data_IF_878703128059
#
_entry.id   IF_878703128059
#
_cell.length_a   1.000
_cell.length_b   1.000
_cell.length_c   1.000
_cell.angle_alpha   90.00
_cell.angle_beta   90.00
_cell.angle_gamma   90.00
#
_symmetry.space_group_name_H-M   'P 1'
#
loop_
_entity.id
_entity.type
_entity.pdbx_description
1 polymer ?
#
# COMPACT_ATOMS: atom_id res chain seq x y z
N UNK A 1 34.45 -3.42 9.77
CA UNK A 1 33.30 -4.64 8.89
C UNK A 1 32.41 -3.47 8.31
N UNK A 2 32.11 -3.87 6.83
CA UNK A 2 31.03 -2.78 6.18
C UNK A 2 29.63 -3.82 6.36
N UNK A 3 28.83 -2.69 7.30
CA UNK A 3 27.70 -3.28 7.12
C UNK A 3 27.10 -3.25 5.61
N UNK A 4 26.44 -4.88 5.43
CA UNK A 4 26.38 -4.47 3.90
C UNK A 4 24.44 -3.92 4.35
N UNK A 5 24.16 -2.71 3.72
CA UNK A 5 22.74 -2.35 3.73
C UNK A 5 22.06 -3.29 2.62
N UNK A 6 21.63 -4.30 3.04
CA UNK A 6 20.69 -5.02 2.03
C UNK A 6 19.18 -4.30 2.88
N UNK A 7 18.67 -3.48 1.61
CA UNK A 7 17.88 -3.06 1.83
C UNK A 7 16.79 -3.66 1.47
N UNK A 8 15.79 -3.83 2.62
CA UNK A 8 14.43 -4.81 2.58
C UNK A 8 13.56 -4.05 1.88
N UNK A 9 13.71 -5.20 0.98
CA UNK A 9 11.94 -4.54 -0.13
C UNK A 9 10.97 -4.61 0.56
N UNK A 10 10.85 -3.67 1.69
CA UNK A 10 9.35 -3.44 2.17
C UNK A 10 8.16 -3.19 1.15
N UNK A 11 7.31 -4.57 1.01
CA UNK A 11 6.39 -4.44 0.07
C UNK A 11 5.27 -3.91 0.96
N UNK A 12 5.17 -2.16 0.44
CA UNK A 12 4.42 -1.18 1.11
C UNK A 12 3.35 -1.79 0.05
N UNK A 13 1.97 -2.63 0.69
CA UNK A 13 0.70 -2.53 -0.33
C UNK A 13 0.27 -0.93 -0.08
N UNK A 14 0.98 -0.14 -1.07
CA UNK A 14 0.40 1.37 -0.84
C UNK A 14 -0.88 1.69 -1.55
N UNK A 15 -2.18 1.51 -1.09
CA UNK A 15 -3.30 2.33 -1.43
C UNK A 15 -3.62 3.84 -0.96
N UNK A 16 -3.38 4.22 -1.59
CA UNK A 16 -2.91 5.80 -1.18
C UNK A 16 -3.68 6.88 -2.02
N UNK A 17 -4.55 8.21 -1.23
CA UNK A 17 -4.82 9.31 -1.74
C UNK A 17 -5.13 10.27 -0.88
N UNK A 18 -4.82 11.56 -0.90
CA UNK A 18 -4.96 12.84 -0.37
C UNK A 18 -6.21 13.91 -0.84
N UNK A 19 -6.26 14.95 0.41
CA UNK A 19 -7.34 16.16 0.08
C UNK A 19 -6.74 17.39 0.98
N UNK A 20 -6.31 18.33 0.18
CA UNK A 20 -6.01 19.70 0.70
C UNK A 20 -7.20 20.71 1.37
N UNK A 21 -6.96 20.88 2.69
CA UNK A 21 -7.40 21.95 3.43
C UNK A 21 -6.93 23.21 3.51
N UNK A 22 -7.53 24.06 2.61
CA UNK A 22 -6.82 25.36 2.45
C UNK A 22 -7.52 26.14 2.91
N UNK A 23 -7.13 27.01 3.62
CA UNK A 23 -7.67 27.89 4.43
C UNK A 23 -8.29 29.19 3.79
N UNK A 24 -9.49 29.83 4.25
CA UNK A 24 -10.17 30.99 3.53
C UNK A 24 -9.10 32.03 3.12
N UNK A 25 -9.10 32.90 2.27
CA UNK A 25 -9.73 34.21 2.25
C UNK A 25 -9.86 34.35 0.84
N UNK A 26 -11.47 35.03 0.41
CA UNK A 26 -12.53 35.70 0.09
C UNK A 26 -12.31 36.63 -1.13
N UNK A 27 -13.76 35.64 -2.00
CA UNK A 27 -13.94 35.99 -3.06
C UNK A 27 -13.30 35.99 -4.24
N UNK A 28 -14.26 34.97 -5.36
CA UNK A 28 -15.31 35.47 -6.44
C UNK A 28 -16.00 34.23 -7.09
N UNK A 29 -16.79 34.27 -7.13
CA UNK A 29 -17.81 33.62 -7.48
C UNK A 29 -17.82 32.88 -8.76
N UNK A 30 -16.90 31.50 -9.02
CA UNK A 30 -17.06 30.67 -10.34
C UNK A 30 -17.74 29.45 -9.76
N UNK A 31 -18.47 29.13 -10.60
CA UNK A 31 -18.86 28.10 -10.70
C UNK A 31 -18.50 26.59 -10.31
N UNK A 32 -17.79 26.52 -9.19
CA UNK A 32 -17.47 25.24 -9.00
C UNK A 32 -18.36 23.91 -9.56
N UNK A 33 -17.54 23.35 -10.34
CA UNK A 33 -18.74 21.92 -10.84
C UNK A 33 -17.38 20.96 -9.84
N UNK A 34 -18.63 20.26 -8.68
CA UNK A 34 -18.67 19.40 -7.77
C UNK A 34 -17.72 18.72 -8.87
N UNK A 35 -16.53 17.82 -8.95
CA UNK A 35 -16.00 16.63 -9.01
C UNK A 35 -16.56 15.93 -7.92
N UNK A 36 -17.72 15.31 -8.94
CA UNK A 36 -18.58 14.03 -8.44
C UNK A 36 -17.18 12.98 -7.87
N UNK A 37 -16.40 12.62 -7.22
CA UNK A 37 -15.72 11.53 -7.01
C UNK A 37 -16.57 10.28 -7.21
N UNK A 38 -16.14 9.32 -8.06
CA UNK A 38 -16.59 8.56 -8.55
C UNK A 38 -16.94 7.73 -7.17
N UNK A 39 -18.05 6.71 -7.08
CA UNK A 39 -17.97 5.40 -6.00
C UNK A 39 -16.94 4.45 -5.86
N UNK A 40 -16.62 3.68 -5.43
CA UNK A 40 -15.93 2.80 -5.31
C UNK A 40 -17.54 1.43 -5.80
N UNK A 41 -16.83 0.72 -7.19
CA UNK A 41 -17.77 -0.28 -7.78
C UNK A 41 -17.65 -1.54 -7.32
N UNK A 42 -16.54 -1.99 -6.87
CA UNK A 42 -15.97 -3.11 -6.26
C UNK A 42 -15.01 -3.17 -5.54
N UNK A 43 -15.46 -4.40 -4.06
CA UNK A 43 -14.44 -4.34 -3.08
C UNK A 43 -12.98 -4.14 -2.82
N UNK A 44 -12.64 -4.72 -4.29
CA UNK A 44 -11.46 -5.24 -4.40
C UNK A 44 -10.71 -3.44 -5.59
N UNK A 45 -11.14 -2.92 -5.96
CA UNK A 45 -11.25 -1.90 -6.35
C UNK A 45 -10.86 -0.89 -5.17
N UNK A 46 -11.70 -0.87 -4.32
CA UNK A 46 -11.46 -0.09 -2.71
C UNK A 46 -10.37 -0.37 -1.88
N UNK A 47 -10.17 -2.18 -1.94
CA UNK A 47 -8.80 -2.18 -1.59
C UNK A 47 -7.40 -1.81 -1.69
N UNK A 48 -7.36 -1.21 -3.20
CA UNK A 48 -6.64 -0.33 -3.85
C UNK A 48 -6.86 1.15 -4.03
N UNK A 49 -7.95 1.41 -3.45
CA UNK A 49 -8.60 2.79 -3.25
C UNK A 49 -8.84 3.11 -5.02
N UNK A 50 -9.02 2.55 -5.82
CA UNK A 50 -9.84 2.64 -7.49
C UNK A 50 -10.76 3.11 -7.32
N UNK A 51 -11.22 4.21 -8.09
CA UNK A 51 -12.31 4.70 -8.65
C UNK A 51 -12.49 4.28 -10.08
N UNK A 52 -14.03 3.84 -10.42
CA UNK A 52 -13.69 3.52 -12.07
C UNK A 52 -13.77 2.76 -12.16
N UNK A 53 -14.33 2.44 -13.52
CA UNK A 53 -13.56 0.67 -13.85
C UNK A 53 -12.62 0.31 -14.27
N UNK A 54 -11.47 0.50 -13.56
CA UNK A 54 -10.34 0.14 -13.24
C UNK A 54 -9.56 -0.93 -14.20
N UNK A 55 -8.85 -1.54 -15.38
CA UNK A 55 -8.69 -2.13 -15.99
C UNK A 55 -7.55 -2.91 -14.96
N UNK A 56 -6.25 -2.07 -14.88
CA UNK A 56 -5.02 -2.27 -14.53
C UNK A 56 -4.21 -0.92 -13.59
N UNK A 57 -4.08 -1.02 -12.92
CA UNK A 57 -3.11 -0.28 -12.10
C UNK A 57 -1.52 -0.19 -11.96
N UNK A 58 -0.84 0.48 -12.44
CA UNK A 58 0.73 0.14 -12.43
C UNK A 58 1.32 1.23 -11.10
N UNK A 59 1.83 1.10 -10.18
CA UNK A 59 2.23 2.21 -8.93
C UNK A 59 3.75 1.90 -8.81
N UNK A 60 4.31 3.44 -9.03
CA UNK A 60 5.85 3.78 -8.85
C UNK A 60 6.26 4.05 -7.36
N UNK A 61 7.43 3.16 -6.76
CA UNK A 61 7.68 4.64 -5.78
C UNK A 61 9.33 4.64 -5.89
N UNK A 62 9.56 6.01 -5.78
CA UNK A 62 10.85 6.16 -6.13
C UNK A 62 11.39 7.10 -5.14
N UNK A 63 12.67 7.05 -4.88
CA UNK A 63 13.44 7.63 -3.64
C UNK A 63 12.93 9.40 -3.50
N UNK A 64 13.27 10.05 -3.01
CA UNK A 64 13.50 11.63 -3.88
C UNK A 64 14.19 12.27 -2.76
N UNK A 65 14.62 13.80 -3.05
CA UNK A 65 15.11 14.20 -2.12
C UNK A 65 14.36 15.74 -2.22
N UNK A 66 14.12 16.25 -1.25
CA UNK A 66 13.46 17.70 -0.61
C UNK A 66 14.12 18.82 -1.62
N UNK A 67 13.43 19.44 -2.28
CA UNK A 67 13.75 20.73 -2.61
C UNK A 67 12.90 21.85 -2.10
N UNK A 68 13.84 22.61 -1.31
CA UNK A 68 12.89 23.78 -0.85
C UNK A 68 12.14 23.20 0.24
N UNK A 69 11.27 23.75 0.53
CA UNK A 69 10.35 23.28 1.58
C UNK A 69 8.91 22.14 1.62
N UNK A 70 8.76 22.28 0.56
CA UNK A 70 7.59 20.91 0.09
C UNK A 70 7.67 20.71 -1.39
N UNK A 71 8.52 20.49 -2.65
CA UNK A 71 8.64 19.72 -3.43
C UNK A 71 9.56 18.60 -3.47
N UNK A 72 9.58 17.79 -3.90
CA UNK A 72 10.40 16.41 -3.96
C UNK A 72 10.70 16.36 -5.42
N UNK A 73 12.50 15.90 -5.76
CA UNK A 73 12.64 15.46 -7.05
C UNK A 73 13.44 14.12 -6.98
N UNK A 74 12.82 13.17 -7.83
CA UNK A 74 13.44 11.56 -7.94
C UNK A 74 15.15 11.88 -7.91
N UNK A 75 15.65 10.33 -6.88
CA UNK A 75 16.82 10.38 -7.53
C UNK A 75 17.24 9.57 -8.52
N UNK A 76 18.31 8.92 -8.56
CA UNK A 76 18.28 8.02 -9.79
C UNK A 76 18.51 6.49 -9.24
N UNK A 77 17.71 6.21 -8.06
CA UNK A 77 17.34 4.97 -7.60
C UNK A 77 16.33 4.26 -8.50
N UNK A 78 16.76 2.94 -8.97
CA UNK A 78 15.52 2.40 -9.38
C UNK A 78 13.78 1.68 -8.67
N UNK A 79 13.00 2.39 -9.46
CA UNK A 79 11.66 2.66 -8.53
C UNK A 79 11.17 1.46 -8.25
N UNK A 80 10.45 1.36 -7.02
CA UNK A 80 10.03 -0.52 -6.89
C UNK A 80 8.42 -0.20 -7.28
N UNK A 81 8.16 -0.94 -8.31
CA UNK A 81 6.84 -0.88 -8.67
C UNK A 81 6.28 -2.35 -8.64
N UNK A 82 5.03 -1.98 -8.42
CA UNK A 82 3.42 -2.60 -8.13
C UNK A 82 2.71 -2.51 -9.64
N UNK A 83 2.10 -4.15 -9.97
CA UNK A 83 1.17 -3.40 -11.03
C UNK A 83 0.38 -4.92 -10.37
N UNK A 84 -0.91 -4.05 -10.63
CA UNK A 84 -2.34 -4.94 -9.92
C UNK A 84 -3.34 -4.37 -11.79
N UNK A 85 -3.95 -5.91 -11.95
CA UNK A 85 -4.76 -6.28 -12.86
C UNK A 85 -6.09 -6.76 -12.49
N UNK A 86 -7.25 -5.89 -12.77
CA UNK A 86 -8.56 -6.49 -12.45
C UNK A 86 -9.52 -7.10 -13.68
N UNK A 87 -10.65 -7.90 -13.45
CA UNK A 87 -11.92 -7.94 -14.51
C UNK A 87 -12.51 -6.70 -14.25
N UNK A 88 -13.80 -6.92 -15.78
CA UNK A 88 -14.33 -5.81 -15.65
C UNK A 88 -15.67 -5.86 -14.88
N UNK A 89 -15.61 -6.46 -13.72
CA UNK A 89 -16.57 -6.71 -12.11
C UNK A 89 -15.47 -5.52 -11.34
N UNK A 90 -14.33 -5.33 -11.35
CA UNK A 90 -13.60 -5.05 -10.61
C UNK A 90 -12.73 -6.40 -9.60
N UNK A 91 -12.70 -7.42 -10.02
CA UNK A 91 -12.05 -8.93 -9.58
C UNK A 91 -10.96 -8.68 -9.15
N UNK A 92 -9.80 -8.60 -8.04
CA UNK A 92 -8.29 -8.72 -8.88
C UNK A 92 -7.90 -10.09 -9.62
N UNK A 93 -6.75 -9.74 -10.42
CA UNK A 93 -6.72 -10.90 -11.59
C UNK A 93 -5.36 -11.07 -11.03
N UNK A 94 -4.36 -10.23 -10.45
CA UNK A 94 -3.01 -10.24 -10.20
C UNK A 94 -3.33 -8.99 -9.00
N UNK A 95 -2.06 -9.01 -8.30
CA UNK A 95 -0.74 -8.02 -7.72
C UNK A 95 0.51 -9.20 -7.82
N UNK A 96 1.48 -8.25 -7.06
CA UNK A 96 2.28 -9.00 -6.82
C UNK A 96 3.05 -10.30 -5.96
N UNK A 97 1.91 -10.67 -5.06
CA UNK A 97 1.80 -11.58 -4.03
C UNK A 97 0.74 -12.84 -4.82
N UNK A 98 -0.17 -12.47 -5.81
CA UNK A 98 -1.48 -13.33 -6.03
C UNK A 98 -1.51 -12.88 -8.00
N UNK A 99 -1.53 -14.50 -8.82
CA UNK A 99 -2.41 -14.38 -10.06
C UNK A 99 -3.45 -15.27 -9.63
N UNK A 100 -4.31 -14.89 -9.81
CA UNK A 100 -5.81 -15.71 -9.67
C UNK A 100 -5.79 -16.84 -10.99
N UNK A 101 -5.86 -18.00 -10.75
CA UNK A 101 -5.50 -19.29 -11.89
C UNK A 101 -7.13 -19.98 -11.73
N UNK A 102 -8.64 -19.22 -11.53
CA UNK A 102 -9.63 -19.93 -12.27
C UNK A 102 -10.19 -18.31 -12.27
N UNK A 103 -11.06 -18.75 -12.94
CA UNK A 103 -12.29 -17.64 -13.37
C UNK A 103 -13.36 -17.74 -12.50
N UNK A 104 -13.42 -18.65 -11.64
CA UNK A 104 -14.74 -18.80 -11.43
C UNK A 104 -14.32 -18.34 -9.72
N UNK A 105 -15.91 -17.90 -9.15
CA UNK A 105 -15.62 -17.22 -7.57
C UNK A 105 -16.24 -17.96 -6.81
N UNK A 106 -15.21 -18.75 -5.75
CA UNK A 106 -15.51 -19.29 -4.74
C UNK A 106 -15.37 -19.21 -3.41
N UNK A 107 -16.00 -19.10 -2.47
CA UNK A 107 -15.86 -18.69 -0.94
C UNK A 107 -13.81 -18.80 -0.90
N UNK A 108 -13.39 -19.66 -1.22
CA UNK A 108 -11.78 -19.29 -1.06
C UNK A 108 -11.75 -19.95 -2.78
N UNK A 109 -10.61 -18.81 -3.15
CA UNK A 109 -10.22 -18.79 -4.17
C UNK A 109 -8.73 -18.82 -4.16
N UNK A 110 -8.30 -19.61 -5.08
CA UNK A 110 -7.02 -20.25 -5.40
C UNK A 110 -6.12 -19.50 -6.46
N UNK A 111 -4.96 -19.55 -6.03
CA UNK A 111 -3.98 -18.64 -7.73
C UNK A 111 -2.44 -18.83 -6.98
N UNK A 112 -1.55 -18.40 -7.92
CA UNK A 112 -0.13 -18.34 -7.29
C UNK A 112 0.99 -17.24 -7.21
N UNK A 113 1.52 -17.61 -6.79
CA UNK A 113 2.91 -16.47 -6.22
C UNK A 113 3.66 -16.10 -8.19
N UNK A 114 3.04 -14.57 -8.58
CA UNK A 114 3.52 -14.25 -9.42
C UNK A 114 5.47 -14.37 -9.51
N UNK A 115 6.12 -14.54 -8.76
CA UNK A 115 7.57 -14.57 -8.10
C UNK A 115 7.76 -15.80 -8.28
N UNK A 116 6.79 -16.30 -7.93
CA UNK A 116 7.26 -18.55 -7.58
C UNK A 116 5.91 -18.99 -7.42
N UNK A 117 6.15 -19.70 -8.74
CA UNK A 117 4.72 -20.78 -8.82
C UNK A 117 4.72 -21.99 -8.55
N UNK A 118 5.52 -22.06 -7.47
CA UNK A 118 5.68 -23.59 -6.56
C UNK A 118 4.65 -22.90 -4.80
N UNK A 119 4.55 -21.54 -4.74
CA UNK A 119 3.42 -21.11 -3.80
C UNK A 119 2.29 -21.08 -4.57
N UNK A 120 1.19 -21.64 -4.21
CA UNK A 120 0.06 -21.43 -3.60
C UNK A 120 -0.28 -20.36 -2.89
N UNK A 121 -1.26 -19.64 -3.22
CA UNK A 121 -1.73 -18.21 -2.73
C UNK A 121 -3.27 -18.47 -2.73
N UNK A 122 -3.71 -19.06 -1.40
CA UNK A 122 -5.23 -18.86 -0.96
C UNK A 122 -6.00 -17.20 -0.94
N UNK A 123 -6.46 -16.73 -1.04
CA UNK A 123 -7.24 -15.63 -0.95
C UNK A 123 -8.82 -15.60 -0.05
N UNK A 124 -8.86 -14.71 1.15
CA UNK A 124 -10.07 -15.16 2.19
C UNK A 124 -10.97 -13.93 1.71
N UNK A 125 -12.24 -14.06 1.96
CA UNK A 125 -12.90 -12.71 1.63
C UNK A 125 -13.59 -12.81 3.04
N UNK A 126 -14.61 -11.75 3.81
CA UNK A 126 -15.89 -11.20 4.57
C UNK A 126 -17.10 -11.20 3.75
N UNK A 127 -17.90 -11.18 3.98
CA UNK A 127 -19.63 -10.80 3.70
C UNK A 127 -19.77 -9.82 2.99
N UNK A 128 -18.60 -9.00 2.96
CA UNK A 128 -19.32 -7.78 1.64
C UNK A 128 -18.00 -7.77 0.85
N UNK A 129 -17.24 -8.97 0.90
CA UNK A 129 -16.56 -9.06 -0.25
C UNK A 129 -15.27 -8.62 -0.62
N UNK A 130 -14.68 -7.88 0.34
CA UNK A 130 -13.32 -7.53 0.76
C UNK A 130 -12.38 -8.56 1.48
N UNK A 131 -11.36 -8.29 0.54
CA UNK A 131 -9.93 -9.61 1.01
C UNK A 131 -9.66 -9.17 2.49
N UNK A 132 -9.83 -10.09 2.94
CA UNK A 132 -9.17 -10.38 4.61
C UNK A 132 -8.02 -10.87 4.57
N UNK A 133 -7.30 -11.77 3.65
CA UNK A 133 -6.26 -12.66 4.03
C UNK A 133 -5.71 -12.95 2.51
N UNK A 134 -4.71 -13.04 2.12
CA UNK A 134 -3.96 -13.76 1.07
C UNK A 134 -2.72 -14.40 2.09
N UNK A 135 -2.49 -16.16 1.50
CA UNK A 135 -2.08 -16.80 2.16
C UNK A 135 -1.11 -17.51 1.27
N UNK A 136 0.13 -17.13 1.69
CA UNK A 136 0.93 -18.42 0.27
C UNK A 136 1.67 -19.11 1.03
N UNK A 137 1.47 -20.68 0.52
CA UNK A 137 2.49 -21.58 1.02
C UNK A 137 2.79 -22.45 -0.09
N UNK A 138 3.72 -23.04 0.18
CA UNK A 138 5.02 -23.68 -0.95
C UNK A 138 4.38 -25.35 -1.09
N UNK A 139 3.92 -25.81 -1.92
CA UNK A 139 3.46 -26.56 -2.40
C UNK A 139 3.39 -28.25 -1.78
N UNK A 140 5.26 -28.14 -1.23
CA UNK A 140 6.22 -29.64 -1.15
C UNK A 140 6.17 -29.41 0.44
N UNK A 141 6.80 -28.03 0.93
CA UNK A 141 7.22 -27.79 2.59
C UNK A 141 6.13 -26.93 2.88
N UNK A 142 5.13 -27.22 2.72
CA UNK A 142 3.50 -26.74 3.60
C UNK A 142 4.03 -25.09 4.32
N UNK A 143 3.43 -24.75 5.50
CA UNK A 143 4.15 -23.52 6.41
C UNK A 143 5.42 -23.19 6.53
N UNK A 144 5.89 -24.04 6.98
CA UNK A 144 7.74 -24.47 7.53
C UNK A 144 8.50 -23.66 6.46
N UNK A 145 8.08 -23.32 4.99
CA UNK A 145 9.00 -23.30 3.78
C UNK A 145 9.13 -21.31 4.24
N UNK A 146 10.38 -20.83 3.53
CA UNK A 146 10.75 -19.55 4.24
C UNK A 146 10.32 -18.75 2.87
N UNK A 147 9.32 -19.20 1.96
CA UNK A 147 8.61 -18.47 0.74
C UNK A 147 7.02 -18.43 1.47
N UNK A 148 6.56 -19.11 2.56
CA UNK A 148 5.27 -19.00 3.39
C UNK A 148 5.54 -16.92 3.55
N UNK A 149 3.65 -17.23 3.46
CA UNK A 149 3.61 -15.51 3.98
C UNK A 149 1.92 -15.39 4.21
N UNK A 150 1.62 -13.97 4.73
CA UNK A 150 0.32 -14.10 5.04
C UNK A 150 0.30 -12.63 5.01
N UNK A 151 -1.28 -11.86 4.86
CA UNK A 151 -1.12 -10.85 4.50
C UNK A 151 -3.06 -10.48 5.22
N UNK A 152 -2.83 -10.19 6.18
CA UNK A 152 -4.25 -9.71 6.91
C UNK A 152 -4.88 -8.18 7.19
N UNK A 153 -5.82 -8.07 6.02
CA UNK A 153 -6.48 -6.67 6.04
C UNK A 153 -7.46 -6.77 6.95
N UNK A 154 -7.58 -5.40 7.55
CA UNK A 154 -8.68 -4.90 8.63
C UNK A 154 -9.20 -3.40 8.04
N UNK A 155 -10.49 -3.28 7.66
CA UNK A 155 -11.77 -2.08 6.70
C UNK A 155 -12.12 -2.10 8.22
N UNK A 156 -12.56 -0.22 7.95
CA UNK A 156 -13.54 0.47 8.19
C UNK A 156 -15.07 -0.14 8.06
N UNK A 157 -16.15 0.60 9.10
CA UNK A 157 -17.20 0.29 8.26
C UNK A 157 -17.77 1.03 6.51
N UNK A 158 -16.93 1.93 6.11
CA UNK A 158 -17.00 2.66 4.79
C UNK A 158 -16.40 1.06 3.99
N UNK A 159 -15.49 0.67 4.62
CA UNK A 159 -14.75 -0.49 3.62
C UNK A 159 -13.28 0.15 2.97
N UNK A 160 -12.57 1.57 3.98
CA UNK A 160 -11.33 1.70 3.63
C UNK A 160 -10.85 0.45 4.59
N UNK A 161 -9.42 0.38 3.94
CA UNK A 161 -8.37 -0.28 4.53
C UNK A 161 -7.92 0.27 5.82
N UNK A 162 -8.15 -0.34 6.88
CA UNK A 162 -7.14 0.54 7.75
C UNK A 162 -6.17 -0.04 7.99
N UNK A 163 -5.68 -1.48 8.02
CA UNK A 163 -4.37 -1.95 8.70
C UNK A 163 -4.00 -3.38 7.71
N UNK A 164 -3.10 -3.57 7.17
CA UNK A 164 -2.71 -4.78 6.46
C UNK A 164 -1.50 -5.54 7.45
N UNK A 165 -1.51 -6.35 7.36
CA UNK A 165 -0.06 -7.14 8.30
C UNK A 165 0.21 -7.95 7.43
N UNK A 166 1.42 -8.01 7.09
CA UNK A 166 2.29 -9.06 6.39
C UNK A 166 3.08 -9.88 7.72
N UNK A 167 2.98 -10.80 7.31
CA UNK A 167 4.06 -11.80 8.24
C UNK A 167 4.78 -12.91 6.82
N UNK A 168 5.81 -12.80 7.15
CA UNK A 168 6.62 -13.26 6.54
C UNK A 168 7.58 -14.40 7.50
N UNK A 169 8.83 -15.23 7.08
CA UNK A 169 9.38 -16.58 7.60
C UNK A 169 9.77 -15.69 8.84
N UNK A 170 10.73 -14.46 9.09
CA UNK A 170 11.45 -13.87 10.29
C UNK A 170 11.01 -12.12 10.33
N UNK A 171 9.78 -11.99 9.85
CA UNK A 171 9.69 -10.34 10.00
C UNK A 171 7.93 -10.53 9.89
N UNK A 172 7.79 -8.75 10.48
CA UNK A 172 6.41 -8.59 10.65
C UNK A 172 5.97 -7.24 9.55
N UNK A 173 5.51 -7.06 8.65
CA UNK A 173 5.15 -5.33 8.58
C UNK A 173 3.78 -4.80 8.88
N UNK A 174 3.08 -3.86 9.53
CA UNK A 174 1.90 -3.48 10.28
C UNK A 174 1.84 -2.08 9.54
N UNK A 175 0.56 -2.07 8.52
CA UNK A 175 0.99 -0.59 7.69
C UNK A 175 -0.84 -0.26 8.38
N UNK A 176 -0.66 1.14 9.15
CA UNK A 176 -1.64 1.40 9.44
C UNK A 176 -2.10 2.80 8.22
N UNK A 177 -3.66 2.78 7.88
CA UNK A 177 -3.50 3.75 7.18
C UNK A 177 -4.88 4.92 8.07
N UNK A 178 -4.84 5.76 7.77
CA UNK A 178 -5.38 7.15 7.98
C UNK A 178 -5.95 8.16 7.13
N UNK A 179 -7.43 8.31 6.67
CA UNK A 179 -8.22 8.67 5.84
C UNK A 179 -8.32 9.96 6.02
N UNK A 180 -8.84 11.04 5.14
CA UNK A 180 -9.74 12.42 5.56
C UNK A 180 -10.79 12.07 5.75
N UNK A 181 -11.34 12.92 5.38
CA UNK A 181 -13.31 13.17 5.12
C UNK A 181 -13.31 12.69 3.93
N UNK A 182 -12.67 12.61 2.78
CA UNK A 182 -13.04 12.17 1.14
C UNK A 182 -13.05 10.80 1.13
N UNK A 183 -12.42 10.01 2.13
CA UNK A 183 -11.75 8.68 2.11
C UNK A 183 -10.37 8.15 1.39
N UNK A 184 -9.71 9.13 1.68
CA UNK A 184 -8.25 9.82 0.97
C UNK A 184 -7.38 9.19 1.84
N UNK A 185 -5.64 8.78 2.22
CA UNK A 185 -5.27 8.78 2.60
C UNK A 185 -4.17 9.64 3.22
N UNK A 186 -4.43 10.31 4.49
CA UNK A 186 -3.58 11.79 4.69
C UNK A 186 -2.74 11.29 5.42
N UNK A 187 -2.76 9.82 6.38
CA UNK A 187 -1.04 9.73 6.70
C UNK A 187 -0.91 8.09 6.41
N UNK A 188 0.23 7.48 6.67
CA UNK A 188 0.22 5.81 6.90
C UNK A 188 1.34 5.57 8.03
N UNK A 189 0.94 5.11 9.01
CA UNK A 189 2.47 4.28 9.53
C UNK A 189 2.45 2.74 9.19
N UNK A 190 3.88 2.67 8.64
CA UNK A 190 4.53 1.38 8.98
C UNK A 190 5.22 0.93 10.20
N UNK A 191 5.02 -0.53 10.86
CA UNK A 191 6.46 -0.42 11.48
C UNK A 191 6.90 -2.17 11.12
N UNK A 192 7.55 -2.07 10.83
CA UNK A 192 8.49 -3.43 10.56
C UNK A 192 9.19 -3.82 11.97
N UNK A 193 8.99 -5.52 12.24
CA UNK A 193 9.62 -6.15 12.99
C UNK A 193 10.17 -7.25 12.85
N UNK A 194 11.23 -7.72 13.31
CA UNK A 194 12.10 -8.33 12.71
C UNK A 194 12.43 -8.98 14.83
N UNK A 195 14.29 -10.47 14.59
CA UNK A 195 14.19 -10.53 15.82
C UNK A 195 15.21 -9.94 16.13
N UNK A 196 16.22 -8.83 15.36
CA UNK A 196 17.20 -7.70 15.90
C UNK A 196 16.29 -6.16 15.46
N UNK A 197 15.32 -6.10 15.18
CA UNK A 197 14.90 -4.49 15.09
C UNK A 197 13.71 -3.97 15.05
N UNK A 198 13.30 -3.17 15.32
CA UNK A 198 11.58 -2.65 15.15
C UNK A 198 11.97 -1.18 15.23
N UNK A 199 10.97 -0.69 13.41
CA UNK A 199 11.38 0.02 13.05
C UNK A 199 10.16 0.68 12.48
N UNK A 200 9.47 2.39 13.00
CA UNK A 200 8.39 2.73 12.44
C UNK A 200 8.77 4.02 11.83
N UNK A 201 7.62 4.01 10.52
CA UNK A 201 7.96 4.92 9.64
C UNK A 201 6.68 5.52 9.51
N UNK A 202 6.40 7.35 9.81
CA UNK A 202 4.88 7.68 9.84
C UNK A 202 5.20 8.57 8.53
N UNK A 203 4.44 8.35 7.26
CA UNK A 203 4.16 9.28 6.28
C UNK A 203 3.03 10.19 5.98
N UNK A 204 3.81 10.96 6.02
CA UNK A 204 2.60 12.05 5.33
C UNK A 204 2.00 12.08 3.97
N UNK A 205 0.82 12.34 3.37
CA UNK A 205 0.25 11.66 1.84
C UNK A 205 0.51 13.37 1.98
N UNK A 206 0.91 13.57 0.07
CA UNK A 206 0.87 15.49 -0.64
C UNK A 206 0.33 14.75 -1.60
N UNK A 207 -0.94 14.68 -2.14
CA UNK A 207 -1.27 14.30 -3.48
C UNK A 207 -1.13 15.51 -4.22
N UNK A 208 -0.64 15.80 -5.69
CA UNK A 208 -0.16 16.13 -6.42
C UNK A 208 -1.02 16.55 -7.81
N UNK A 209 -1.60 15.14 -8.37
CA UNK A 209 -2.27 15.29 -9.58
C UNK A 209 -3.10 13.82 -9.35
N UNK A 210 -4.90 14.31 -9.91
CA UNK A 210 -5.33 13.54 -9.87
C UNK A 210 -6.25 13.63 -11.58
N UNK A 211 -6.45 12.03 -11.95
CA UNK A 211 -7.46 12.32 -13.14
C UNK A 211 -8.89 12.38 -12.64
N UNK A 212 -9.64 11.99 -14.09
CA UNK A 212 -10.69 12.51 -14.38
C UNK A 212 -11.95 11.59 -13.38
N UNK A 213 -11.37 10.55 -12.62
CA UNK A 213 -12.35 9.78 -11.86
C UNK A 213 -11.88 9.89 -9.98
N UNK A 214 -10.91 10.59 -10.25
CA UNK A 214 -10.20 11.26 -8.86
C UNK A 214 -9.50 10.51 -7.93
N UNK A 215 -8.97 9.58 -8.75
CA UNK A 215 -7.71 9.08 -8.44
C UNK A 215 -6.35 9.57 -9.03
N UNK A 216 -5.69 9.51 -7.74
CA UNK A 216 -4.20 10.15 -7.63
C UNK A 216 -3.62 9.38 -8.59
N UNK A 217 -2.77 10.72 -9.41
CA UNK A 217 -1.62 9.48 -10.44
C UNK A 217 0.04 10.11 -10.09
N UNK A 218 0.12 11.23 -9.52
CA UNK A 218 1.07 11.56 -8.48
C UNK A 218 1.12 12.35 -7.03
N UNK A 219 1.50 11.60 -6.42
CA UNK A 219 1.76 12.05 -4.89
C UNK A 219 3.52 11.66 -4.53
N UNK A 220 3.40 12.76 -3.22
CA UNK A 220 4.54 12.96 -2.32
C UNK A 220 4.47 12.11 -1.18
N UNK A 221 5.15 11.35 -0.53
CA UNK A 221 5.41 10.60 0.81
C UNK A 221 6.86 11.75 1.79
N UNK A 222 6.31 12.15 2.64
CA UNK A 222 7.41 12.89 3.65
C UNK A 222 7.13 11.73 4.65
N UNK A 223 8.12 11.28 5.25
CA UNK A 223 8.31 10.06 6.04
C UNK A 223 9.50 10.41 7.02
N UNK A 224 9.08 10.00 8.21
CA UNK A 224 9.85 10.29 9.57
C UNK A 224 9.50 8.36 10.14
N UNK A 225 11.32 8.56 10.20
CA UNK A 225 11.73 7.12 10.63
C UNK A 225 12.35 7.34 12.63
N UNK A 226 12.11 6.27 12.96
CA UNK A 226 12.32 6.22 14.14
C UNK A 226 12.77 4.36 14.49
N UNK A 227 14.24 4.10 15.26
CA UNK A 227 14.16 3.33 15.40
C UNK A 227 14.68 2.90 16.52
N UNK A 228 13.37 1.52 17.02
CA UNK A 228 13.50 1.05 18.66
C UNK A 228 14.21 -0.03 18.32
N UNK A 229 15.67 0.02 19.56
CA UNK A 229 16.20 -1.17 19.92
C UNK A 229 16.29 -1.43 21.19
N UNK A 230 16.64 -2.88 21.82
CA UNK A 230 16.29 -3.19 23.55
C UNK A 230 17.53 -3.10 23.45
N UNK A 231 17.94 -3.09 24.08
CA UNK A 231 19.26 -3.00 25.00
C UNK A 231 19.54 -4.19 25.43
N UNK A 232 20.82 -5.23 24.95
CA UNK A 232 20.79 -6.52 25.44
C UNK A 232 21.22 -6.70 27.02
N UNK A 233 21.47 -5.45 27.48
CA UNK A 233 22.13 -5.21 28.79
C UNK A 233 21.40 -5.07 30.21
N UNK A 234 19.96 -4.30 29.37
CA UNK A 234 19.10 -3.94 30.44
C UNK A 234 17.97 -3.66 29.74
N UNK A 235 16.85 -3.97 29.88
CA UNK A 235 15.52 -4.00 29.28
C UNK A 235 14.20 -3.18 28.93
N UNK A 236 15.76 -1.79 29.24
CA UNK A 236 15.29 -0.55 28.50
C UNK A 236 15.60 -0.49 26.89
N UNK A 237 14.33 0.30 26.43
CA UNK A 237 13.75 0.30 24.87
C UNK A 237 14.36 1.86 24.51
N UNK A 238 15.73 1.76 23.65
CA UNK A 238 16.04 2.80 23.03
C UNK A 238 15.37 3.03 22.24
N UNK A 239 14.59 4.60 22.13
CA UNK A 239 14.19 5.14 20.52
C UNK A 239 15.05 5.83 20.14
N UNK A 240 14.95 5.86 18.97
CA UNK A 240 16.03 6.99 18.39
C UNK A 240 15.15 7.74 17.04
N UNK A 241 15.62 8.70 16.69
CA UNK A 241 14.91 9.29 15.50
C UNK A 241 15.90 8.42 14.48
N UNK A 242 15.49 8.25 13.23
CA UNK A 242 16.10 8.26 11.70
C UNK A 242 15.82 9.33 11.12
N UNK A 243 16.93 9.05 10.15
CA UNK A 243 16.55 10.13 9.28
C UNK A 243 15.29 10.64 8.25
N UNK A 244 14.84 11.44 8.25
CA UNK A 244 13.73 11.95 7.26
C UNK A 244 13.80 11.07 6.10
N UNK A 245 12.81 10.69 5.35
CA UNK A 245 13.06 9.87 3.61
C UNK A 245 11.92 10.49 3.18
N UNK A 246 12.34 10.52 1.81
CA UNK A 246 11.03 11.25 1.10
C UNK A 246 10.84 10.17 -0.34
N UNK A 247 9.66 10.16 -0.61
CA UNK A 247 9.51 9.45 -1.70
C UNK A 247 8.20 10.31 -2.72
N UNK A 248 8.39 9.67 -3.99
CA UNK A 248 7.65 10.13 -5.26
C UNK A 248 6.78 8.91 -5.64
N UNK A 249 5.29 9.14 -5.51
CA UNK A 249 4.53 7.44 -5.64
C UNK A 249 4.02 8.14 -7.42
N UNK A 250 3.77 7.77 -8.24
CA UNK A 250 2.59 7.53 -9.16
C UNK A 250 2.19 6.34 -9.70
N UNK A 251 1.06 6.66 -10.41
CA UNK A 251 0.29 5.77 -10.84
C UNK A 251 0.13 6.02 -12.51
N UNK A 252 -0.07 4.60 -13.20
CA UNK A 252 -0.47 4.84 -14.30
C UNK A 252 -1.79 3.86 -14.35
N UNK A 253 -3.23 4.32 -14.54
CA UNK A 253 -4.08 3.61 -14.99
C UNK A 253 -4.72 3.31 -15.87
N UNK A 254 -5.27 2.13 -16.64
CA UNK A 254 -6.07 1.87 -17.47
C UNK A 254 -7.65 1.81 -16.81
N UNK A 255 -8.59 2.03 -18.01
CA UNK A 255 -10.15 1.69 -17.41
C UNK A 255 -10.52 0.58 -18.54
N UNK A 256 -11.99 0.10 -17.93
CA UNK A 256 -12.33 -0.68 -19.04
C UNK A 256 -13.23 -0.05 -19.96
N UNK A 257 -13.83 -0.14 -20.95
CA UNK A 257 -14.84 1.02 -21.73
C UNK A 257 -15.84 0.98 -21.80
#
# INVERSE_FOLDING_TARGET
MKASTFFKSTTLVLALMGTMTCCANQSKKNAETEATTDKFESADWQLYNLRGKVKSCTESKVMAELVGTDQLKATNEEPIVQEMKFDESGWLLSNNYYRRSTTSRKAAEYGYNPNDAEVVVKVKRNDKGYITEFEGTHKKFGEDYDGHFRIDNSFDDRGNLTTSVFTGWEWTTITNYKYDTQDVYAEIEEQFVDYEENTKETATVKVIETDAHGNWTKAYLFCKNTLETESLESDEKVISKGDDTYYILTRKITYWE
#
